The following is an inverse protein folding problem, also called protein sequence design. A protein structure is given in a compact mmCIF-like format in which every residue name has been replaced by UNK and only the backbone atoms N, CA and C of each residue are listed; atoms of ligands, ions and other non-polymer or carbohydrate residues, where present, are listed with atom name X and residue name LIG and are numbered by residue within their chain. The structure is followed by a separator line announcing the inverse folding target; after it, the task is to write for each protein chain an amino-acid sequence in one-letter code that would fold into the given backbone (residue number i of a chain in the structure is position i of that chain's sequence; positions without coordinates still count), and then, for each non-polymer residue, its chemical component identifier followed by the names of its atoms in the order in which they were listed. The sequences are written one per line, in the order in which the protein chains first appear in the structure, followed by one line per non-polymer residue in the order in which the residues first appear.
data_IF_155670960915
#
_entry.id   IF_155670960915
#
_cell.length_a   1.000
_cell.length_b   1.000
_cell.length_c   1.000
_cell.angle_alpha   90.00
_cell.angle_beta   90.00
_cell.angle_gamma   90.00
#
_symmetry.space_group_name_H-M   'P 1'
#
loop_
_entity.id
_entity.type
_entity.pdbx_description
1 polymer ?
#
# COMPACT_ATOMS: atom_id res chain seq x y z
N UNK A 1 6.00 -2.26 9.85
CA UNK A 1 7.05 -3.39 9.35
C UNK A 1 6.58 -3.57 7.82
N UNK A 2 7.99 -3.70 7.52
CA UNK A 2 8.09 -3.46 5.70
C UNK A 2 8.72 -5.33 5.75
N UNK A 3 8.20 -5.72 4.56
CA UNK A 3 8.62 -6.88 4.18
C UNK A 3 8.93 -7.21 2.61
N UNK A 4 9.68 -7.22 1.96
CA UNK A 4 10.18 -7.46 0.49
C UNK A 4 10.80 -8.37 0.23
N UNK A 5 10.18 -9.06 -0.42
CA UNK A 5 10.96 -10.55 -1.48
C UNK A 5 10.77 -10.41 -2.91
N UNK A 6 12.26 -10.83 -3.14
CA UNK A 6 12.24 -10.73 -4.89
C UNK A 6 11.72 -12.25 -4.94
N UNK A 7 10.83 -12.64 -5.99
CA UNK A 7 10.60 -13.78 -6.67
C UNK A 7 10.70 -13.65 -8.36
N UNK A 8 10.26 -15.13 -8.93
CA UNK A 8 11.61 -15.64 -10.25
C UNK A 8 10.74 -14.16 -11.33
N UNK A 9 11.40 -14.17 -12.33
CA UNK A 9 10.91 -13.41 -13.47
C UNK A 9 10.85 -11.68 -13.17
N UNK A 10 11.75 -11.46 -12.32
CA UNK A 10 11.88 -10.02 -12.16
C UNK A 10 10.64 -9.19 -11.45
N UNK A 11 9.99 -10.18 -10.57
CA UNK A 11 8.56 -9.72 -9.50
C UNK A 11 9.14 -9.34 -8.62
N UNK A 12 8.85 -8.27 -7.91
CA UNK A 12 9.15 -7.96 -6.41
C UNK A 12 8.07 -7.66 -5.60
N UNK A 13 7.49 -8.62 -4.98
CA UNK A 13 6.82 -8.48 -3.42
C UNK A 13 6.88 -7.80 -2.50
N UNK A 14 6.33 -6.41 -2.15
CA UNK A 14 6.43 -5.78 -1.33
C UNK A 14 5.00 -5.73 -0.25
N UNK A 15 5.26 -5.71 1.23
CA UNK A 15 4.13 -5.69 2.03
C UNK A 15 4.65 -5.01 3.29
N UNK A 16 3.89 -4.37 3.61
CA UNK A 16 3.95 -3.11 4.51
C UNK A 16 3.40 -3.36 5.47
N UNK A 17 3.09 -3.51 7.09
CA UNK A 17 1.86 -3.74 7.97
C UNK A 17 2.26 -2.18 8.91
N UNK A 18 1.28 -1.82 9.06
CA UNK A 18 1.23 -0.70 10.18
C UNK A 18 0.25 -1.10 11.14
N UNK A 19 0.60 -0.70 12.86
CA UNK A 19 -0.18 -0.66 14.03
C UNK A 19 -0.12 0.29 14.38
N UNK A 20 -1.45 1.24 14.61
CA UNK A 20 -1.74 2.56 14.67
C UNK A 20 -2.30 2.55 16.10
N UNK A 21 -1.90 3.16 16.96
CA UNK A 21 -2.64 3.59 18.46
C UNK A 21 -4.03 4.41 18.52
N UNK A 22 -4.48 4.48 18.93
CA UNK A 22 -5.52 5.65 19.48
C UNK A 22 -4.99 6.76 19.10
N UNK A 23 -5.81 7.63 18.04
CA UNK A 23 -5.38 8.93 18.11
C UNK A 23 -6.19 9.89 18.79
N UNK A 24 -6.21 10.93 19.77
CA UNK A 24 -6.52 11.89 20.61
C UNK A 24 -6.91 12.99 19.81
N UNK A 25 -7.24 13.15 18.88
CA UNK A 25 -7.40 14.75 17.74
C UNK A 25 -7.87 16.20 18.37
N UNK A 26 -8.93 15.63 19.50
CA UNK A 26 -9.51 17.16 19.89
C UNK A 26 -9.59 16.74 21.84
N UNK A 27 -10.66 17.52 22.56
CA UNK A 27 -11.24 17.33 23.46
C UNK A 27 -12.67 15.85 23.29
N UNK A 28 -12.79 16.27 22.27
CA UNK A 28 -14.56 15.15 21.78
C UNK A 28 -14.25 14.22 20.76
N UNK A 29 -12.75 14.51 20.04
CA UNK A 29 -12.88 13.38 19.04
C UNK A 29 -11.46 12.75 19.17
N UNK A 30 -11.56 11.08 18.87
CA UNK A 30 -10.91 10.13 18.82
C UNK A 30 -10.89 8.95 17.88
N UNK A 31 -9.94 9.40 17.15
CA UNK A 31 -10.04 7.76 16.30
C UNK A 31 -9.36 6.47 16.79
N UNK A 32 -10.08 5.15 16.99
CA UNK A 32 -9.81 4.12 17.17
C UNK A 32 -8.29 3.63 16.76
N UNK A 33 -7.79 2.59 17.63
CA UNK A 33 -6.43 1.99 17.28
C UNK A 33 -7.05 1.32 15.40
N UNK A 34 -6.25 1.13 14.71
CA UNK A 34 -6.43 0.55 13.45
C UNK A 34 -5.29 -0.55 13.66
N UNK A 35 -5.14 -1.15 12.47
CA UNK A 35 -3.99 -1.38 11.96
C UNK A 35 -4.59 -1.78 10.18
N UNK A 36 -3.38 -1.18 9.37
CA UNK A 36 -3.62 -1.67 7.99
C UNK A 36 -2.66 -2.36 7.22
N UNK A 37 -2.71 -3.07 6.20
CA UNK A 37 -1.81 -3.63 5.48
C UNK A 37 -1.51 -3.59 4.21
N UNK A 38 -0.60 -3.00 3.69
CA UNK A 38 -0.54 -2.71 2.52
C UNK A 38 0.58 -3.92 1.42
N UNK A 39 0.33 -3.89 0.42
CA UNK A 39 0.95 -4.72 -0.64
C UNK A 39 1.03 -4.18 -2.00
N UNK A 40 2.28 -4.86 -2.76
CA UNK A 40 2.54 -4.19 -3.64
C UNK A 40 4.00 -5.10 -4.43
N UNK A 41 2.91 -5.78 -5.56
CA UNK A 41 3.63 -6.55 -6.62
C UNK A 41 3.83 -5.87 -7.83
N UNK A 42 5.11 -5.61 -8.09
CA UNK A 42 6.28 -5.12 -9.09
C UNK A 42 6.77 -5.91 -10.37
N UNK A 43 6.61 -5.90 -11.32
CA UNK A 43 7.16 -6.67 -12.85
C UNK A 43 7.73 -5.60 -13.53
N UNK A 44 9.43 -5.69 -13.54
CA UNK A 44 10.29 -5.43 -14.44
C UNK A 44 9.93 -5.66 -15.93
N UNK A 45 9.79 -4.49 -16.44
CA UNK A 45 9.88 -4.60 -18.04
C UNK A 45 11.27 -4.34 -18.64
N UNK A 46 11.47 -5.10 -19.55
CA UNK A 46 12.68 -5.23 -20.55
C UNK A 46 12.34 -5.86 -21.96
N UNK A 47 12.64 -4.76 -22.64
CA UNK A 47 12.35 -4.94 -24.07
C UNK A 47 13.48 -4.20 -24.65
N UNK A 48 14.62 -5.18 -25.50
CA UNK A 48 15.67 -4.13 -25.76
C UNK A 48 16.14 -2.82 -25.18
N UNK A 49 16.13 -1.90 -25.87
CA UNK A 49 16.15 -0.69 -25.30
C UNK A 49 15.25 0.22 -24.12
N UNK A 50 14.27 -0.37 -24.32
CA UNK A 50 13.04 -0.42 -23.37
C UNK A 50 13.43 -0.55 -21.83
N UNK A 51 13.29 0.06 -20.89
CA UNK A 51 12.72 -0.28 -19.85
C UNK A 51 11.88 0.12 -18.74
N UNK A 52 11.21 -0.75 -18.05
CA UNK A 52 10.02 -0.02 -17.02
C UNK A 52 9.58 -0.48 -16.06
N UNK A 53 8.64 -0.40 -15.67
CA UNK A 53 7.63 -1.59 -14.46
C UNK A 53 6.61 -1.21 -14.73
N UNK A 54 5.70 -2.21 -14.57
CA UNK A 54 4.21 -2.39 -14.05
C UNK A 54 4.07 -3.17 -12.65
N UNK A 55 2.81 -2.61 -12.16
CA UNK A 55 3.11 -2.32 -10.62
C UNK A 55 1.32 -2.60 -10.12
N UNK A 56 1.07 -3.64 -9.50
CA UNK A 56 -0.04 -3.51 -8.75
C UNK A 56 -0.06 -3.00 -6.62
N UNK A 57 -0.57 -2.93 -6.89
CA UNK A 57 -1.21 -1.97 -5.52
C UNK A 57 -2.18 -2.12 -4.37
N UNK A 58 -2.37 -2.44 -3.69
CA UNK A 58 -3.74 -2.93 -2.60
C UNK A 58 -3.03 -2.13 -1.40
N UNK A 59 -3.99 -1.06 -0.99
CA UNK A 59 -4.04 -0.28 0.48
C UNK A 59 -5.16 -0.84 1.02
N UNK A 60 -5.26 -0.99 2.31
CA UNK A 60 -5.96 -1.52 3.07
C UNK A 60 -6.39 -2.24 2.57
N UNK A 61 -5.64 -3.81 2.69
CA UNK A 61 -5.57 -5.37 2.10
C UNK A 61 -6.84 -5.99 3.36
N UNK A 62 -6.59 -5.52 4.66
CA UNK A 62 -7.44 -6.01 5.71
C UNK A 62 -8.90 -5.44 6.15
N UNK A 63 -9.16 -4.79 4.94
CA UNK A 63 -10.32 -3.70 5.07
C UNK A 63 -10.57 -2.37 5.47
N UNK A 64 -11.72 -1.80 5.52
CA UNK A 64 -12.11 -0.54 5.66
C UNK A 64 -11.68 -0.28 7.43
N UNK A 65 -11.21 0.93 7.10
CA UNK A 65 -11.20 1.65 8.52
C UNK A 65 -10.96 2.97 8.69
N UNK A 66 -11.25 3.71 9.77
CA UNK A 66 -11.36 5.18 9.94
C UNK A 66 -10.06 5.78 10.48
N UNK A 67 -10.06 6.74 9.90
CA UNK A 67 -8.82 7.78 9.97
C UNK A 67 -9.30 8.91 10.14
N UNK A 68 -8.62 10.25 10.73
CA UNK A 68 -8.45 11.48 10.52
C UNK A 68 -9.98 12.05 11.35
N UNK A 69 -9.94 12.03 12.81
CA UNK A 69 -11.05 12.31 13.64
C UNK A 69 -12.46 11.50 13.37
N UNK A 70 -12.24 9.81 12.81
CA UNK A 70 -13.53 9.46 12.12
C UNK A 70 -13.75 10.04 10.74
N UNK A 71 -13.86 10.69 10.33
CA UNK A 71 -14.63 11.40 9.26
C UNK A 71 -13.40 10.63 8.01
N UNK A 72 -12.74 10.10 7.60
CA UNK A 72 -12.02 9.96 6.83
C UNK A 72 -12.26 8.02 6.79
N UNK A 73 -13.34 7.44 5.83
CA UNK A 73 -12.99 6.23 5.89
C UNK A 73 -12.25 5.43 5.10
N UNK A 74 -11.21 4.78 5.20
CA UNK A 74 -10.75 4.28 3.63
C UNK A 74 -10.24 3.11 3.54
N UNK A 75 -11.48 2.78 2.52
CA UNK A 75 -11.67 1.74 2.12
C UNK A 75 -10.79 0.68 1.34
N UNK A 76 -10.79 -0.31 1.10
CA UNK A 76 -9.79 -1.15 0.22
C UNK A 76 -9.37 -0.25 -1.09
N UNK A 77 -8.59 -0.53 -1.35
CA UNK A 77 -7.64 0.02 -3.28
C UNK A 77 -7.21 -0.53 -3.83
N UNK A 78 -7.15 -0.15 -4.79
CA UNK A 78 -6.14 -1.03 -5.74
C UNK A 78 -5.89 -0.02 -6.98
N UNK A 79 -5.05 -0.06 -7.25
CA UNK A 79 -4.36 0.67 -8.37
C UNK A 79 -3.01 0.06 -9.20
N UNK A 80 -3.33 0.11 -10.43
CA UNK A 80 -2.38 -0.42 -11.67
C UNK A 80 -1.07 1.14 -11.64
N UNK A 81 0.11 0.60 -11.91
CA UNK A 81 0.84 1.68 -12.43
C UNK A 81 2.21 1.32 -13.36
N UNK A 82 2.00 1.58 -14.68
CA UNK A 82 3.02 1.69 -15.44
C UNK A 82 3.91 3.00 -15.61
N UNK A 83 5.03 2.52 -15.62
CA UNK A 83 6.43 3.27 -15.86
C UNK A 83 7.15 2.81 -16.68
N UNK A 84 7.73 3.99 -17.46
CA UNK A 84 8.55 3.65 -19.17
C UNK A 84 9.97 4.31 -18.77
N UNK A 85 10.77 3.77 -18.58
CA UNK A 85 12.25 4.81 -18.99
C UNK A 85 12.81 5.28 -20.34
N UNK A 86 12.79 6.22 -20.67
CA UNK A 86 13.13 6.40 -22.14
C UNK A 86 14.81 7.40 -21.92
#
# INVERSE_FOLDING_TARGET
MLWLQRLPHDIELSVVHYWIGAIKWSRNAVTERYERTDLRLAKALRLDTLRGELAYTVQSLNGAHSEERMQRVVDRRHWVSLRVDF
#
